data_IF_072822908594
#
_entry.id   IF_072822908594
#
_cell.length_a   1.000
_cell.length_b   1.000
_cell.length_c   1.000
_cell.angle_alpha   90.00
_cell.angle_beta   90.00
_cell.angle_gamma   90.00
#
_symmetry.space_group_name_H-M   'P 1'
#
loop_
_entity.id
_entity.type
_entity.pdbx_description
1 polymer ?
#
# COMPACT_ATOMS: atom_id res chain seq x y z
N UNK A 1 6.84 2.60 20.31
CA UNK A 1 5.61 2.29 18.94
C UNK A 1 6.42 1.67 17.95
N UNK A 2 6.65 0.37 17.33
CA UNK A 2 7.14 0.46 15.60
C UNK A 2 6.49 0.70 14.68
N UNK A 3 6.60 1.21 13.62
CA UNK A 3 6.32 0.96 12.36
C UNK A 3 6.96 0.23 11.77
N UNK A 4 6.08 -1.00 11.12
CA UNK A 4 6.68 -2.20 10.36
C UNK A 4 6.61 -1.83 8.90
N UNK A 5 7.29 -1.55 8.01
CA UNK A 5 7.06 -0.94 6.64
C UNK A 5 7.64 -1.96 5.79
N UNK A 6 6.50 -3.12 4.75
CA UNK A 6 6.99 -3.97 4.13
C UNK A 6 7.03 -3.65 2.69
N UNK A 7 7.86 -3.70 1.93
CA UNK A 7 7.92 -3.59 0.46
C UNK A 7 8.43 -4.68 -0.15
N UNK A 8 7.08 -5.14 -1.07
CA UNK A 8 7.76 -6.13 -2.13
C UNK A 8 8.71 -5.84 -2.74
N UNK A 9 8.76 -4.51 -3.48
CA UNK A 9 9.67 -4.23 -4.88
C UNK A 9 10.21 -2.82 -4.83
N UNK A 10 11.37 -3.00 -3.44
CA UNK A 10 12.40 -2.08 -2.88
C UNK A 10 12.74 -1.63 -4.48
N UNK A 11 12.49 -0.87 -5.27
CA UNK A 11 13.96 -0.14 -6.25
C UNK A 11 12.70 1.15 -6.97
N UNK A 12 13.57 2.59 -7.53
CA UNK A 12 12.64 2.94 -7.86
C UNK A 12 12.28 4.22 -6.61
N UNK A 13 11.00 4.54 -7.58
CA UNK A 13 10.22 5.31 -6.37
C UNK A 13 9.64 5.03 -5.04
N UNK A 14 9.53 3.56 -5.84
CA UNK A 14 8.96 2.29 -4.25
C UNK A 14 10.38 2.86 -3.19
N UNK A 15 11.39 2.33 -3.53
CA UNK A 15 12.87 2.88 -2.94
C UNK A 15 12.68 4.14 -1.74
N UNK A 16 12.50 5.15 -2.52
CA UNK A 16 12.54 6.78 -2.44
C UNK A 16 11.35 6.75 -1.14
N UNK A 17 10.15 6.29 -1.14
CA UNK A 17 9.45 6.24 -0.22
C UNK A 17 9.49 5.61 0.65
N UNK A 18 10.04 4.38 1.02
CA UNK A 18 10.40 3.64 1.89
C UNK A 18 11.75 4.37 2.56
N UNK A 19 12.64 5.04 1.91
CA UNK A 19 13.97 5.53 2.20
C UNK A 19 13.29 6.99 3.29
N UNK A 20 12.71 7.94 1.96
CA UNK A 20 12.20 9.10 3.04
C UNK A 20 11.37 8.73 4.55
N UNK A 21 10.13 7.30 4.44
CA UNK A 21 9.55 7.30 5.67
C UNK A 21 10.25 6.90 6.68
N UNK A 22 11.54 5.93 6.48
CA UNK A 22 12.92 5.75 7.41
C UNK A 22 13.44 6.74 8.31
N UNK A 23 13.85 7.88 7.49
CA UNK A 23 14.46 9.39 7.67
C UNK A 23 13.55 9.72 8.61
N UNK A 24 12.29 9.98 8.23
CA UNK A 24 11.34 10.73 9.11
C UNK A 24 10.12 10.12 10.15
N UNK A 25 9.81 9.09 10.18
CA UNK A 25 9.21 8.50 11.17
C UNK A 25 10.53 7.56 11.85
N UNK A 26 10.18 8.17 13.20
CA UNK A 26 10.90 7.44 14.40
C UNK A 26 10.34 6.38 14.76
N UNK A 27 11.30 5.42 15.65
CA UNK A 27 10.52 4.13 15.42
C UNK A 27 10.40 3.13 14.16
N UNK A 28 11.09 3.19 13.48
CA UNK A 28 10.45 2.29 12.00
C UNK A 28 11.42 1.05 11.90
N UNK A 29 11.12 0.14 11.38
CA UNK A 29 11.85 -1.46 10.61
C UNK A 29 11.46 -1.69 9.58
N UNK A 30 12.19 -1.79 8.45
CA UNK A 30 11.54 -1.81 7.11
C UNK A 30 12.49 -3.84 6.68
N UNK A 31 11.66 -4.15 5.82
CA UNK A 31 11.92 -5.71 5.55
C UNK A 31 11.45 -5.87 3.87
N UNK A 32 11.93 -5.66 3.66
CA UNK A 32 11.88 -5.26 1.54
C UNK A 32 12.79 -6.28 0.91
N UNK A 33 12.20 -6.23 -0.19
CA UNK A 33 12.39 -7.56 -1.57
C UNK A 33 13.07 -6.36 -2.72
N UNK A 34 14.07 -7.12 -3.32
CA UNK A 34 14.68 -6.09 -4.42
C UNK A 34 13.84 -6.33 -5.53
N UNK A 35 13.39 -5.13 -5.87
CA UNK A 35 13.19 -4.44 -7.14
C UNK A 35 13.55 -5.84 -8.66
N UNK A 36 13.23 -6.88 -8.40
CA UNK A 36 13.35 -8.02 -9.67
C UNK A 36 12.70 -8.79 -9.58
N UNK A 37 11.82 -8.85 -10.89
CA UNK A 37 10.34 -9.73 -11.35
C UNK A 37 9.21 -9.52 -10.38
N UNK A 38 9.21 -8.27 -10.45
CA UNK A 38 7.79 -7.77 -9.91
C UNK A 38 6.67 -8.55 -9.99
N UNK A 39 6.57 -9.40 -10.88
CA UNK A 39 5.43 -10.24 -11.18
C UNK A 39 5.30 -11.77 -9.67
N UNK A 40 6.41 -11.79 -10.06
CA UNK A 40 6.43 -12.94 -8.49
C UNK A 40 6.57 -12.17 -7.26
N UNK A 41 6.69 -10.84 -7.09
CA UNK A 41 7.11 -10.42 -6.02
C UNK A 41 5.09 -10.23 -5.34
N UNK A 42 4.65 -9.73 -6.17
CA UNK A 42 2.84 -9.97 -6.63
C UNK A 42 2.29 -11.12 -6.14
N UNK A 43 2.89 -11.79 -6.48
CA UNK A 43 2.28 -13.76 -5.72
C UNK A 43 3.03 -13.79 -4.73
N UNK A 44 4.32 -13.96 -4.45
CA UNK A 44 4.82 -14.58 -3.55
C UNK A 44 5.48 -14.25 -2.22
N UNK A 45 5.22 -12.76 -2.23
CA UNK A 45 6.34 -11.77 -1.21
C UNK A 45 5.78 -12.23 0.44
N UNK A 46 4.12 -12.58 0.35
CA UNK A 46 3.44 -12.07 1.55
C UNK A 46 4.33 -13.59 2.13
N UNK A 47 4.30 -15.06 1.52
CA UNK A 47 5.07 -16.23 1.85
C UNK A 47 6.56 -15.67 2.68
N UNK A 48 7.24 -15.34 1.70
CA UNK A 48 8.51 -14.56 2.35
C UNK A 48 7.95 -14.56 3.45
N UNK A 49 7.56 -13.33 3.45
CA UNK A 49 7.65 -12.29 4.62
C UNK A 49 6.93 -12.52 5.99
N UNK A 50 6.43 -13.70 5.82
CA UNK A 50 5.72 -14.37 6.97
C UNK A 50 7.10 -14.95 7.63
N UNK A 51 7.67 -15.30 6.88
CA UNK A 51 9.00 -16.38 8.14
C UNK A 51 10.07 -15.03 8.30
N UNK A 52 10.25 -14.19 7.62
CA UNK A 52 11.13 -12.91 7.50
C UNK A 52 10.79 -12.42 8.52
N UNK A 53 9.48 -11.74 8.96
CA UNK A 53 8.92 -10.89 9.97
C UNK A 53 9.24 -11.50 11.01
N UNK A 54 9.91 -10.97 12.23
CA UNK A 54 9.84 -11.56 13.30
C UNK A 54 8.65 -11.18 14.63
N UNK A 55 8.14 -11.95 15.40
CA UNK A 55 7.27 -10.96 16.00
C UNK A 55 8.18 -10.55 17.23
N UNK A 56 6.97 -9.68 17.34
CA UNK A 56 7.31 -8.19 18.16
C UNK A 56 6.12 -7.54 18.49
N UNK A 57 5.75 -7.60 20.23
CA UNK A 57 5.06 -7.20 20.79
C UNK A 57 5.22 -5.26 20.29
N UNK A 58 6.20 -4.82 19.83
CA UNK A 58 6.22 -3.15 19.61
C UNK A 58 5.87 -2.71 18.39
N UNK A 59 5.35 -3.74 17.34
CA UNK A 59 4.61 -3.39 16.74
C UNK A 59 3.03 -3.08 16.47
N UNK A 60 2.89 -1.57 16.40
CA UNK A 60 1.84 -0.83 16.21
C UNK A 60 0.76 -0.93 15.28
N UNK A 61 2.01 -0.22 13.61
CA UNK A 61 1.50 -0.14 12.45
C UNK A 61 2.18 -0.91 11.72
N UNK A 62 1.32 -1.55 10.04
CA UNK A 62 2.06 -1.71 9.06
C UNK A 62 1.64 -1.21 8.10
N UNK A 63 2.70 -0.71 7.25
CA UNK A 63 2.54 0.00 6.20
C UNK A 63 3.28 -1.12 5.19
N UNK A 64 2.35 -0.75 4.05
CA UNK A 64 2.87 -1.87 2.91
C UNK A 64 2.39 -1.35 1.36
N UNK A 65 2.80 -1.27 0.64
CA UNK A 65 2.80 -1.05 -0.70
C UNK A 65 1.84 -2.19 -1.79
N UNK A 66 1.11 -1.06 -2.49
CA UNK A 66 -0.10 -2.05 -3.29
C UNK A 66 0.36 -3.45 -4.01
N UNK A 67 1.71 -3.68 -4.56
CA UNK A 67 2.85 -4.78 -4.64
C UNK A 67 2.35 -5.57 -4.21
N UNK A 68 2.58 -5.81 -2.49
CA UNK A 68 1.98 -7.09 -1.54
C UNK A 68 1.32 -7.33 -2.03
N UNK A 69 0.35 -8.75 -1.89
CA UNK A 69 -0.92 -8.99 -1.60
C UNK A 69 -0.90 -9.49 0.10
N UNK A 70 -1.50 -8.27 0.97
CA UNK A 70 -1.54 -7.91 2.44
C UNK A 70 -2.25 -8.90 2.71
N UNK A 71 -3.45 -9.37 2.20
CA UNK A 71 -4.71 -10.07 2.66
C UNK A 71 -4.27 -11.48 3.34
N UNK A 72 -2.76 -12.33 1.76
CA UNK A 72 -2.23 -12.87 2.29
C UNK A 72 -1.73 -12.97 3.84
N UNK A 73 -0.57 -11.81 3.63
CA UNK A 73 0.21 -12.43 4.74
C UNK A 73 -0.62 -11.95 6.15
N UNK A 74 -1.77 -10.59 5.98
CA UNK A 74 -2.03 -11.00 7.39
C UNK A 74 -2.99 -12.14 7.69
N UNK A 75 -3.39 -12.48 6.65
CA UNK A 75 -3.77 -14.39 7.28
C UNK A 75 -3.25 -15.29 7.70
N UNK A 76 -2.12 -15.06 7.31
CA UNK A 76 -0.40 -15.94 7.62
C UNK A 76 -0.06 -15.64 9.13
N UNK A 77 -0.29 -14.54 9.36
CA UNK A 77 0.19 -14.10 10.39
C UNK A 77 -0.99 -12.81 11.10
N UNK A 78 -1.54 -13.73 11.95
CA UNK A 78 -2.82 -13.12 13.07
C UNK A 78 -2.07 -11.77 13.72
N UNK A 79 -0.74 -12.28 14.31
CA UNK A 79 -0.15 -11.23 15.07
C UNK A 79 0.09 -9.34 14.34
N UNK A 80 -0.16 -9.85 13.25
CA UNK A 80 0.00 -8.74 11.92
C UNK A 80 -1.34 -8.25 11.76
N UNK A 81 -2.06 -9.00 11.98
CA UNK A 81 -3.66 -8.60 11.43
C UNK A 81 -4.39 -8.07 12.38
N UNK A 82 -3.35 -7.56 13.80
CA UNK A 82 -4.01 -6.68 14.77
C UNK A 82 -3.43 -5.74 14.46
N UNK A 83 -2.61 -5.39 13.99
CA UNK A 83 -2.07 -3.89 13.21
C UNK A 83 -2.57 -3.19 12.60
N UNK A 84 -2.73 -1.56 13.00
CA UNK A 84 -3.12 -1.07 11.98
C UNK A 84 -2.35 -0.69 10.59
N UNK A 85 -3.26 -1.19 9.83
CA UNK A 85 -2.83 -1.76 8.23
C UNK A 85 -3.08 -0.62 7.40
N UNK A 86 -1.65 -0.14 6.75
CA UNK A 86 -2.04 1.13 6.16
C UNK A 86 -1.29 0.87 4.44
N UNK A 87 -2.27 0.89 3.47
CA UNK A 87 -1.50 0.27 2.23
C UNK A 87 -1.63 1.10 1.42
N UNK A 88 0.08 1.80 0.69
CA UNK A 88 -0.20 2.80 -0.32
C UNK A 88 0.28 2.26 -1.56
N UNK A 89 -1.04 3.03 -2.75
CA UNK A 89 -0.72 2.54 -3.97
C UNK A 89 0.39 3.47 -4.92
N UNK A 90 1.24 3.15 -5.59
CA UNK A 90 1.98 3.77 -6.36
C UNK A 90 1.48 3.32 -7.63
N UNK A 91 0.98 2.24 -8.18
CA UNK A 91 0.33 1.85 -9.38
C UNK A 91 -0.84 0.93 -9.04
N UNK A 92 -1.93 1.18 -10.24
CA UNK A 92 -3.30 0.96 -10.01
C UNK A 92 -3.41 -0.35 -11.17
N UNK A 93 -3.46 -1.68 -11.48
CA UNK A 93 -3.38 -2.61 -11.82
C UNK A 93 -4.42 -2.91 -12.57
N UNK A 94 -5.65 -2.31 -12.37
CA UNK A 94 -7.15 -1.95 -12.81
C UNK A 94 -6.98 -1.66 -13.97
N UNK A 95 -6.08 -0.11 -14.14
CA UNK A 95 -6.21 0.85 -15.16
C UNK A 95 -4.85 0.36 -16.02
N UNK A 96 -3.41 -0.05 -15.43
CA UNK A 96 -2.42 0.19 -16.33
C UNK A 96 -2.50 -0.18 -17.49
N UNK A 97 -1.62 0.64 -18.03
CA UNK A 97 -1.97 0.45 -19.51
C UNK A 97 -0.92 -1.33 -20.25
N UNK A 98 -1.63 -2.08 -20.90
CA UNK A 98 -1.27 -2.98 -21.58
C UNK A 98 -1.38 -2.73 -22.67
N UNK A 99 -0.64 -3.34 -23.57
CA UNK A 99 -0.56 -3.38 -25.52
C UNK A 99 -1.64 -3.97 -26.06
N UNK A 100 -2.36 -5.04 -25.32
CA UNK A 100 -3.28 -6.16 -25.18
C UNK A 100 -4.07 -6.17 -24.24
N UNK A 101 -5.50 -6.01 -23.58
CA UNK A 101 -6.34 -6.29 -22.57
C UNK A 101 -5.84 -8.13 -22.13
N UNK A 102 -5.86 -8.49 -22.88
CA UNK A 102 -5.65 -10.27 -22.65
C UNK A 102 -4.38 -10.42 -22.20
N UNK A 103 -3.35 -9.49 -22.07
CA UNK A 103 -2.00 -9.97 -20.70
C UNK A 103 -1.93 -9.29 -20.05
N UNK A 104 -3.21 -8.76 -19.10
CA UNK A 104 -3.71 -8.10 -17.94
C UNK A 104 -3.86 -9.94 -17.41
N UNK A 105 -2.85 -10.02 -16.35
CA UNK A 105 -2.81 -10.84 -15.39
C UNK A 105 -4.01 -10.78 -14.51
N UNK A 106 -5.49 -11.14 -14.41
CA UNK A 106 -6.21 -10.90 -13.56
C UNK A 106 -5.78 -10.55 -12.13
N UNK A 107 -4.75 -12.01 -11.21
CA UNK A 107 -4.06 -11.94 -10.38
C UNK A 107 -4.20 -10.89 -9.65
N UNK A 108 -3.23 -9.92 -10.39
CA UNK A 108 -2.73 -8.63 -9.43
C UNK A 108 -3.73 -7.56 -9.28
N UNK A 109 -4.52 -7.34 -10.22
CA UNK A 109 -5.63 -5.75 -10.03
C UNK A 109 -6.58 -6.84 -8.45
N UNK A 110 -7.16 -8.39 -8.79
CA UNK A 110 -7.50 -8.90 -7.59
C UNK A 110 -6.84 -8.51 -6.30
N UNK A 111 -5.26 -9.12 -6.22
CA UNK A 111 -4.44 -9.16 -5.04
C UNK A 111 -4.58 -7.66 -4.32
N UNK A 112 -4.90 -6.36 -5.31
CA UNK A 112 -4.76 -5.47 -4.86
C UNK A 112 -6.46 -5.12 -4.00
N UNK A 113 -7.56 -5.48 -4.77
CA UNK A 113 -8.70 -5.43 -4.06
C UNK A 113 -8.87 -6.05 -2.66
N UNK A 114 -8.23 -7.30 -2.68
CA UNK A 114 -8.39 -7.84 -1.36
C UNK A 114 -7.27 -7.27 -0.62
N UNK A 115 -6.44 -6.88 -0.80
CA UNK A 115 -5.38 -6.04 -0.06
C UNK A 115 -6.30 -4.87 0.35
N UNK A 116 -7.52 -4.11 -0.26
CA UNK A 116 -8.16 -2.88 0.04
C UNK A 116 -9.07 -3.46 0.89
N UNK A 117 -9.45 -4.74 1.07
CA UNK A 117 -10.29 -5.29 1.74
C UNK A 117 -9.86 -5.19 3.40
N UNK A 118 -8.92 -5.70 3.60
CA UNK A 118 -8.13 -6.24 5.08
C UNK A 118 -7.28 -5.03 5.30
N UNK A 119 -7.24 -4.07 4.58
CA UNK A 119 -6.66 -2.65 5.25
C UNK A 119 -7.29 -1.47 5.85
N UNK A 120 -7.03 -1.20 7.12
CA UNK A 120 -7.81 -0.11 7.86
C UNK A 120 -7.68 1.24 6.80
N UNK A 121 -6.45 1.93 6.03
CA UNK A 121 -6.44 3.09 5.41
C UNK A 121 -5.62 3.00 3.99
N UNK A 122 -6.27 2.92 3.10
CA UNK A 122 -5.51 2.67 1.60
C UNK A 122 -5.45 4.24 1.32
N UNK A 123 -4.12 4.35 0.93
CA UNK A 123 -3.71 5.86 0.33
C UNK A 123 -3.39 5.61 -1.03
N UNK A 124 -3.35 6.57 -1.60
CA UNK A 124 -2.96 6.84 -3.06
C UNK A 124 -2.24 8.02 -3.40
N UNK A 125 -1.55 7.99 -4.62
CA UNK A 125 -0.33 9.06 -4.98
C UNK A 125 -1.34 10.28 -5.62
N UNK A 126 -2.16 10.07 -5.83
CA UNK A 126 -3.10 10.96 -6.60
C UNK A 126 -5.00 10.55 -6.66
N UNK A 127 -5.60 11.91 -6.58
CA UNK A 127 -7.03 11.69 -7.01
C UNK A 127 -7.35 10.66 -8.14
N UNK A 128 -6.85 10.53 -9.07
CA UNK A 128 -6.76 10.51 -10.40
C UNK A 128 -7.06 8.57 -10.33
N UNK A 129 -5.41 8.24 -9.32
CA UNK A 129 -5.03 7.00 -9.38
C UNK A 129 -6.58 6.55 -8.28
N UNK A 130 -6.93 6.92 -7.59
CA UNK A 130 -7.98 6.43 -6.46
C UNK A 130 -8.81 6.77 -6.66
N UNK A 131 -9.89 7.31 -7.99
CA UNK A 131 -11.20 7.37 -8.48
C UNK A 131 -11.13 6.46 -9.85
N UNK A 132 -10.19 6.03 -10.22
CA UNK A 132 -10.01 5.27 -11.07
C UNK A 132 -9.60 3.64 -11.07
N UNK A 133 -9.05 3.59 -10.06
CA UNK A 133 -8.93 2.60 -8.70
C UNK A 133 -10.58 1.97 -8.76
N UNK A 134 -11.24 2.53 -8.01
CA UNK A 134 -12.66 2.68 -7.14
C UNK A 134 -13.85 2.84 -8.59
N UNK A 135 -13.72 3.35 -9.13
CA UNK A 135 -14.91 2.84 -10.46
C UNK A 135 -14.64 2.03 -11.47
N UNK A 136 -13.51 1.28 -11.35
CA UNK A 136 -13.11 0.44 -12.11
C UNK A 136 -13.08 -1.09 -11.71
N UNK A 137 -13.48 -0.98 -10.32
CA UNK A 137 -13.47 -2.61 -9.47
C UNK A 137 -14.99 -3.27 -10.06
N UNK A 138 -16.16 -2.71 -10.07
CA UNK A 138 -17.29 -3.04 -10.38
C UNK A 138 -16.53 -3.92 -12.21
N UNK A 139 -16.04 -2.83 -13.16
CA UNK A 139 -16.06 -3.81 -13.98
C UNK A 139 -14.98 -5.07 -14.42
N UNK A 140 -13.95 -4.83 -13.10
CA UNK A 140 -12.39 -5.65 -13.46
C UNK A 140 -13.69 -7.15 -12.70
N UNK A 141 -14.23 -6.98 -11.39
CA UNK A 141 -14.96 -7.86 -11.07
C UNK A 141 -15.99 -8.87 -12.07
N UNK A 142 -16.60 -7.93 -13.43
CA UNK A 142 -16.59 -9.06 -14.22
C UNK A 142 -16.23 -10.06 -15.20
N UNK A 143 -15.01 -9.69 -14.95
CA UNK A 143 -13.88 -11.16 -15.80
C UNK A 143 -13.70 -12.56 -14.66
N UNK A 144 -14.45 -12.64 -12.94
CA UNK A 144 -15.24 -13.52 -12.78
C UNK A 144 -16.36 -14.23 -13.37
N UNK A 145 -16.12 -15.23 -13.83
CA UNK A 145 -16.93 -15.97 -14.68
C UNK A 145 -18.70 -16.40 -13.94
N UNK A 146 -18.50 -16.64 -12.91
CA UNK A 146 -19.68 -16.48 -11.96
C UNK A 146 -19.76 -16.25 -10.63
N UNK A 147 -20.48 -16.51 -9.55
CA UNK A 147 -20.33 -16.28 -8.64
C UNK A 147 -19.86 -13.84 -8.01
N UNK A 148 -20.23 -13.46 -9.11
CA UNK A 148 -19.37 -11.69 -9.03
C UNK A 148 -19.54 -11.14 -7.59
N UNK A 149 -18.71 -10.62 -6.57
CA UNK A 149 -18.91 -9.89 -5.74
C UNK A 149 -19.60 -8.46 -6.12
N UNK A 150 -20.24 -7.92 -5.14
CA UNK A 150 -20.87 -6.47 -5.65
C UNK A 150 -20.49 -5.38 -4.52
N UNK A 151 -20.05 -4.26 -4.98
CA UNK A 151 -19.98 -3.17 -4.05
C UNK A 151 -18.84 -3.18 -3.40
N UNK A 152 -17.74 -4.14 -4.09
CA UNK A 152 -16.44 -3.49 -2.75
C UNK A 152 -15.80 -2.35 -2.84
N UNK A 153 -16.56 -1.54 -4.27
CA UNK A 153 -16.10 0.11 -4.45
C UNK A 153 -16.41 0.54 -2.61
N UNK A 154 -17.10 0.41 -2.66
CA UNK A 154 -18.58 1.14 -1.36
C UNK A 154 -17.62 0.96 -0.12
N UNK A 155 -16.96 -0.54 0.05
CA UNK A 155 -16.77 -0.84 1.38
C UNK A 155 -15.47 -0.16 1.01
N UNK A 156 -14.81 0.18 0.05
CA UNK A 156 -13.12 -0.01 0.11
C UNK A 156 -13.16 1.86 0.27
N UNK A 157 -14.06 2.59 -0.41
CA UNK A 157 -13.56 4.33 -0.12
C UNK A 157 -13.62 4.49 1.25
N UNK A 158 -14.57 4.36 1.76
CA UNK A 158 -14.33 5.25 3.20
C UNK A 158 -13.04 5.03 3.51
N UNK A 159 -11.89 3.81 3.49
CA UNK A 159 -11.14 3.88 3.85
C UNK A 159 -9.63 4.39 2.62
N UNK A 160 -10.26 5.04 1.86
CA UNK A 160 -9.45 5.27 0.83
C UNK A 160 -8.79 7.17 1.02
N UNK A 161 -7.71 7.24 1.50
CA UNK A 161 -7.21 9.00 0.99
C UNK A 161 -5.91 9.56 -0.04
N UNK A 162 -6.25 10.66 0.05
CA UNK A 162 -4.93 11.15 -1.52
C UNK A 162 -3.70 11.43 -0.71
N UNK A 163 -2.70 11.28 -1.06
CA UNK A 163 -1.75 10.98 -0.29
C UNK A 163 -0.26 11.44 -1.12
N UNK A 164 -0.05 12.35 -1.93
CA UNK A 164 0.86 12.89 -2.81
C UNK A 164 1.95 12.30 -2.70
N UNK A 165 2.77 11.36 -3.55
CA UNK A 165 4.24 11.06 -3.12
C UNK A 165 4.72 12.35 -2.75
N UNK A 166 5.57 11.94 -1.91
CA UNK A 166 6.45 12.92 -1.51
C UNK A 166 8.12 12.89 -2.03
N UNK A 167 7.71 14.49 -2.32
CA UNK A 167 9.14 14.57 -2.54
C UNK A 167 9.88 16.04 -1.82
N UNK A 168 11.12 15.18 -1.68
CA UNK A 168 12.20 16.21 -0.65
C UNK A 168 12.66 17.43 -1.56
N UNK A 169 12.01 18.80 -1.96
CA UNK A 169 13.09 19.62 -2.19
C UNK A 169 14.25 19.84 -1.58
N UNK A 170 15.09 19.62 -2.51
CA UNK A 170 16.38 20.78 -1.69
C UNK A 170 16.03 21.95 -1.09
N UNK A 171 16.71 22.50 -0.07
CA UNK A 171 15.62 23.87 0.56
C UNK A 171 16.05 24.66 -0.67
N UNK A 172 14.86 25.30 -1.14
CA UNK A 172 14.38 26.25 -1.59
C UNK A 172 13.16 26.98 -0.44
N UNK A 173 14.05 27.88 0.26
CA UNK A 173 13.36 28.58 1.22
C UNK A 173 11.96 29.25 1.23
N UNK A 174 11.27 28.69 1.82
CA UNK A 174 9.90 28.49 2.19
C UNK A 174 9.44 26.71 2.41
N UNK A 175 9.58 26.70 4.03
CA UNK A 175 8.32 26.15 5.13
C UNK A 175 7.87 24.79 4.50
N UNK A 176 8.37 23.93 5.49
CA UNK A 176 7.87 22.53 5.69
C UNK A 176 6.64 21.48 4.50
N UNK A 177 7.27 20.22 3.86
CA UNK A 177 6.43 19.74 2.99
C UNK A 177 5.56 19.07 3.94
N UNK A 178 4.45 19.74 2.93
CA UNK A 178 3.03 18.89 3.83
C UNK A 178 2.62 17.50 3.94
N UNK A 179 3.10 16.99 2.68
CA UNK A 179 2.97 15.82 2.51
C UNK A 179 3.53 14.70 3.65
N UNK A 180 4.98 14.50 4.37
CA UNK A 180 5.20 14.36 5.28
C UNK A 180 4.09 13.99 6.57
N UNK A 181 4.13 15.16 6.94
CA UNK A 181 3.16 15.73 7.95
C UNK A 181 1.89 14.54 8.20
N UNK A 182 1.58 14.49 6.82
CA UNK A 182 -0.08 13.46 6.48
C UNK A 182 0.09 12.11 6.43
N UNK A 183 1.25 11.61 6.36
CA UNK A 183 1.71 9.99 6.61
C UNK A 183 2.25 10.37 7.89
N UNK A 184 2.55 10.86 8.72
CA UNK A 184 3.16 10.65 10.09
C UNK A 184 1.50 10.78 10.95
N UNK A 185 0.43 11.77 10.37
CA UNK A 185 -0.65 11.80 11.11
C UNK A 185 -1.34 10.78 10.71
N UNK A 186 -1.51 9.90 9.09
CA UNK A 186 -2.04 8.31 8.82
C UNK A 186 -0.99 7.09 9.42
N UNK A 187 0.12 7.46 9.84
CA UNK A 187 0.47 6.07 10.70
C UNK A 187 0.38 6.60 12.19
N UNK A 188 -0.63 7.58 12.78
CA UNK A 188 -0.73 7.80 13.49
C UNK A 188 0.03 8.16 14.81
N UNK A 189 1.26 8.61 14.57
CA UNK A 189 2.23 9.00 15.50
C UNK A 189 2.21 10.54 16.04
N UNK A 190 1.39 11.22 15.70
CA UNK A 190 1.34 12.21 16.24
C UNK A 190 -0.16 13.23 15.57
N UNK A 191 -0.58 14.03 16.55
CA UNK A 191 -1.84 15.07 15.85
C UNK A 191 -0.98 15.94 15.16
N UNK A 192 -1.81 16.41 14.25
CA UNK A 192 -1.24 17.40 13.21
C UNK A 192 -1.14 18.69 14.31
N UNK A 193 0.20 19.22 14.17
CA UNK A 193 0.34 20.69 14.65
C UNK A 193 0.03 21.36 13.45
N UNK A 194 -1.10 21.63 13.36
CA UNK A 194 -1.27 22.71 12.11
C UNK A 194 -2.14 24.12 13.36
N UNK A 195 -0.75 24.94 12.95
CA UNK A 195 -1.28 26.54 13.62
C UNK A 195 -0.89 27.20 12.68
#
# INVERSE_FOLDING_TARGET
MTVLLVEAFYGGSHKQLIDLLRENVEDCVAYTLPAKKWHWRARTAALYFMQAIPASPSYRVLFASSVLNLSELVALRPDLATLKKVLYFHENQLVYPVRKSQDRDFQYGYNQVLSCLVADVVTFNSSFNMESFLSSISSFMKMIPDHRPKDLDKRIRPKCRVLHFPIQFPHVTRSVSSSLATVICLLGITRPLIK
#
